data_IF_604697076872
#
_entry.id   IF_604697076872
#
_cell.length_a   1.000
_cell.length_b   1.000
_cell.length_c   1.000
_cell.angle_alpha   90.00
_cell.angle_beta   90.00
_cell.angle_gamma   90.00
#
_symmetry.space_group_name_H-M   'P 1'
#
loop_
_entity.id
_entity.type
_entity.pdbx_description
1 polymer ?
#
# COMPACT_ATOMS: atom_id res chain seq x y z
N UNK A 1 -1.78 13.19 -18.53
CA UNK A 1 -0.45 12.38 -18.01
C UNK A 1 -0.21 11.59 -19.63
N UNK A 2 1.11 12.27 -20.33
CA UNK A 2 1.36 11.39 -21.66
C UNK A 2 1.48 9.81 -22.26
N UNK A 3 2.06 9.45 -20.54
CA UNK A 3 2.63 8.17 -20.49
C UNK A 3 2.57 7.69 -19.17
N UNK A 4 3.00 6.03 -18.94
CA UNK A 4 2.86 5.71 -17.93
C UNK A 4 4.20 6.07 -17.25
N UNK A 5 4.91 6.99 -17.55
CA UNK A 5 6.14 7.84 -16.70
C UNK A 5 5.84 8.77 -16.33
N UNK A 6 4.53 9.50 -16.32
CA UNK A 6 4.00 10.45 -15.65
C UNK A 6 3.16 10.17 -14.52
N UNK A 7 3.11 9.04 -13.92
CA UNK A 7 2.88 8.19 -12.96
C UNK A 7 4.10 8.33 -11.66
N UNK A 8 3.26 8.84 -10.33
CA UNK A 8 4.57 9.15 -9.63
C UNK A 8 4.00 8.42 -7.95
N UNK A 9 2.55 8.22 -8.14
CA UNK A 9 1.96 7.60 -6.79
C UNK A 9 0.87 6.78 -7.27
N UNK A 10 1.20 5.79 -6.79
CA UNK A 10 0.42 4.13 -6.46
C UNK A 10 -0.18 3.81 -5.54
N UNK A 11 -1.73 3.60 -5.71
CA UNK A 11 -2.47 3.38 -4.61
C UNK A 11 -2.51 1.54 -4.68
N UNK A 12 -2.56 0.97 -3.58
CA UNK A 12 -2.63 -0.80 -3.57
C UNK A 12 -3.85 -1.00 -2.55
N UNK A 13 -5.30 -1.65 -3.43
CA UNK A 13 -5.92 -1.77 -2.39
C UNK A 13 -5.95 -3.71 -2.61
N UNK A 14 -6.48 -4.14 -1.40
CA UNK A 14 -6.52 -5.44 -1.28
C UNK A 14 -8.22 -6.37 -1.34
N UNK A 15 -9.08 -4.96 -1.50
CA UNK A 15 -10.60 -5.26 -1.37
C UNK A 15 -11.33 -4.42 -2.22
N UNK A 16 -12.53 -4.76 -3.57
CA UNK A 16 -12.85 -4.08 -4.34
C UNK A 16 -13.82 -2.68 -3.51
N UNK A 17 -13.82 -2.92 -2.27
CA UNK A 17 -14.98 -1.63 -1.62
C UNK A 17 -13.22 -0.67 -1.12
N UNK A 18 -12.65 -1.14 -0.81
CA UNK A 18 -11.29 -0.14 -0.81
C UNK A 18 -11.17 0.49 -1.86
N UNK A 19 -11.09 -0.05 -3.43
CA UNK A 19 -10.34 0.20 -4.18
C UNK A 19 -11.21 1.45 -4.65
N UNK A 20 -12.95 1.01 -4.70
CA UNK A 20 -13.94 1.84 -4.94
C UNK A 20 -14.19 2.94 -4.01
N UNK A 21 -13.53 3.52 -2.68
CA UNK A 21 -13.25 4.53 -2.19
C UNK A 21 -11.92 5.46 -2.69
N UNK A 22 -11.15 4.39 -3.16
CA UNK A 22 -10.21 5.55 -3.44
C UNK A 22 -10.62 6.23 -4.88
N UNK A 23 -11.02 5.07 -5.66
CA UNK A 23 -11.57 5.72 -7.09
C UNK A 23 -12.45 6.60 -7.37
N UNK A 24 -13.53 6.94 -5.93
CA UNK A 24 -13.94 7.96 -6.27
C UNK A 24 -13.27 9.56 -5.41
N UNK A 25 -12.10 9.27 -4.86
CA UNK A 25 -11.78 10.44 -4.81
C UNK A 25 -10.55 10.95 -6.02
N UNK A 26 -10.89 10.22 -7.39
CA UNK A 26 -9.92 10.83 -8.48
C UNK A 26 -11.15 11.71 -8.80
N UNK A 27 -10.40 12.89 -8.82
CA UNK A 27 -10.92 14.15 -9.46
C UNK A 27 -11.20 14.61 -10.93
N UNK A 28 -10.57 13.32 -11.28
CA UNK A 28 -10.42 12.53 -13.02
C UNK A 28 -10.10 11.53 -13.20
N UNK A 29 -10.85 10.92 -14.01
CA UNK A 29 -10.47 9.36 -14.55
C UNK A 29 -9.76 9.41 -15.97
N UNK A 30 -9.01 8.84 -15.99
CA UNK A 30 -7.78 8.83 -17.68
C UNK A 30 -8.50 8.22 -18.03
N UNK A 31 -9.04 6.86 -17.56
CA UNK A 31 -9.75 5.29 -18.49
C UNK A 31 -10.59 6.21 -19.42
N UNK A 32 -11.37 7.02 -18.96
CA UNK A 32 -12.42 7.42 -19.98
C UNK A 32 -12.28 8.74 -20.72
N UNK A 33 -11.18 8.84 -21.03
CA UNK A 33 -10.72 10.29 -21.58
C UNK A 33 -9.63 9.70 -23.29
N UNK A 34 -9.63 8.23 -23.00
CA UNK A 34 -9.29 7.58 -24.19
C UNK A 34 -8.89 6.04 -23.92
N UNK A 35 -7.92 5.21 -24.82
CA UNK A 35 -7.51 4.20 -24.46
C UNK A 35 -6.86 3.80 -22.85
N UNK A 36 -6.86 2.26 -22.01
CA UNK A 36 -6.01 2.52 -21.07
C UNK A 36 -4.40 2.83 -21.30
N UNK A 37 -3.98 2.77 -20.44
CA UNK A 37 -2.51 2.91 -20.32
C UNK A 37 -1.89 1.46 -20.63
N UNK A 38 -1.99 1.21 -21.19
CA UNK A 38 -1.38 -0.45 -21.92
C UNK A 38 -0.03 -0.37 -20.36
N UNK A 39 -0.07 -1.72 -20.39
CA UNK A 39 0.70 -2.28 -19.14
C UNK A 39 2.42 -3.25 -19.98
N UNK A 40 3.03 -3.33 -19.05
CA UNK A 40 4.37 -3.93 -19.34
C UNK A 40 4.08 -5.18 -19.86
N UNK A 41 5.02 -6.38 -20.62
CA UNK A 41 4.63 -7.58 -20.89
C UNK A 41 4.43 -8.21 -20.28
N UNK A 42 3.50 -9.10 -19.83
CA UNK A 42 3.45 -9.99 -18.34
C UNK A 42 3.06 -9.46 -16.99
N UNK A 43 2.77 -8.30 -17.09
CA UNK A 43 2.02 -7.76 -16.21
C UNK A 43 0.66 -7.86 -16.10
N UNK A 44 0.18 -8.98 -14.83
CA UNK A 44 -1.11 -9.75 -14.52
C UNK A 44 -2.11 -8.63 -13.73
N UNK A 45 -1.99 -7.35 -13.90
CA UNK A 45 -2.57 -6.81 -12.81
C UNK A 45 -4.10 -5.85 -13.55
N UNK A 46 -4.78 -5.83 -12.53
CA UNK A 46 -5.94 -4.64 -12.94
C UNK A 46 -5.31 -3.46 -12.37
N UNK A 47 -5.76 -2.16 -13.24
CA UNK A 47 -5.31 -0.93 -12.91
C UNK A 47 -6.21 0.62 -12.98
N UNK A 48 -6.93 1.02 -12.67
CA UNK A 48 -7.27 2.39 -12.82
C UNK A 48 -6.23 3.38 -12.50
N UNK A 49 -6.64 4.04 -13.47
CA UNK A 49 -5.78 5.95 -13.29
C UNK A 49 -6.59 6.61 -13.63
N UNK A 50 -6.31 7.81 -12.94
CA UNK A 50 -6.78 9.01 -12.04
C UNK A 50 -5.92 9.95 -11.79
N UNK A 51 -6.22 11.39 -11.14
CA UNK A 51 -5.82 12.15 -10.71
C UNK A 51 -6.48 12.42 -9.17
N UNK A 52 -5.56 13.00 -8.48
CA UNK A 52 -6.39 13.42 -6.94
C UNK A 52 -5.47 14.53 -6.74
N UNK A 53 -5.97 15.91 -6.68
CA UNK A 53 -5.51 17.13 -6.78
C UNK A 53 -4.83 17.27 -7.99
N UNK A 54 -3.35 17.62 -7.77
CA UNK A 54 -2.41 17.77 -9.21
C UNK A 54 -1.37 16.72 -9.30
N UNK A 55 -1.86 15.66 -8.74
CA UNK A 55 -1.49 14.07 -8.72
C UNK A 55 -1.95 13.05 -9.57
N UNK A 56 -1.26 12.37 -10.99
CA UNK A 56 -1.58 11.26 -11.56
C UNK A 56 -1.31 10.19 -10.57
N UNK A 57 -2.41 9.33 -10.39
CA UNK A 57 -2.55 8.06 -9.37
C UNK A 57 -2.69 6.84 -10.45
N UNK A 58 -2.08 5.99 -9.79
CA UNK A 58 -2.49 4.80 -10.20
C UNK A 58 -3.18 3.90 -9.11
N UNK A 59 -4.42 3.36 -9.25
CA UNK A 59 -5.02 2.59 -8.58
C UNK A 59 -4.75 0.87 -8.68
N UNK A 60 -4.17 0.53 -8.30
CA UNK A 60 -3.76 -1.17 -8.88
C UNK A 60 -4.77 -2.17 -7.35
N UNK A 61 -5.47 -2.81 -8.12
CA UNK A 61 -6.64 -3.72 -7.98
C UNK A 61 -5.66 -4.85 -7.42
N UNK A 62 -5.91 -5.40 -5.86
CA UNK A 62 -5.19 -6.80 -5.95
C UNK A 62 -6.68 -8.11 -6.57
N UNK A 63 -6.02 -9.02 -6.70
CA UNK A 63 -6.94 -10.20 -6.92
C UNK A 63 -7.28 -10.99 -6.03
N UNK A 64 -6.80 -10.51 -4.64
CA UNK A 64 -7.03 -11.38 -3.58
C UNK A 64 -5.80 -10.59 -2.19
N UNK A 65 -6.83 -10.62 -1.00
CA UNK A 65 -5.62 -10.57 0.19
C UNK A 65 -4.53 -11.18 0.07
N UNK A 66 -3.59 -11.00 0.78
CA UNK A 66 -2.39 -11.61 1.43
C UNK A 66 -0.92 -10.85 1.00
N UNK A 67 0.15 -11.31 1.45
CA UNK A 67 1.35 -10.67 1.20
C UNK A 67 1.84 -10.75 -0.06
N UNK A 68 2.01 -12.21 -0.14
CA UNK A 68 2.25 -12.36 -1.46
C UNK A 68 1.54 -11.94 -2.82
N UNK A 69 0.35 -11.62 -3.06
CA UNK A 69 -0.08 -11.50 -3.92
C UNK A 69 -0.14 -9.19 -3.65
N UNK A 70 0.18 -8.71 -2.29
CA UNK A 70 0.78 -7.06 -2.63
C UNK A 70 1.90 -7.58 -3.34
N UNK A 71 2.47 -8.09 -2.47
CA UNK A 71 4.25 -7.96 -3.37
C UNK A 71 4.00 -8.57 -4.67
N UNK A 72 3.34 -9.47 -5.50
CA UNK A 72 3.33 -9.87 -6.86
C UNK A 72 2.84 -8.23 -7.91
N UNK A 73 1.87 -8.38 -6.64
CA UNK A 73 1.18 -6.54 -7.88
C UNK A 73 1.96 -5.42 -7.66
N UNK A 74 2.74 -5.50 -6.60
CA UNK A 74 3.75 -4.01 -6.30
C UNK A 74 5.29 -4.09 -7.39
N UNK A 75 5.50 -5.66 -7.47
CA UNK A 75 6.50 -6.11 -8.43
C UNK A 75 6.13 -5.21 -10.36
N UNK A 76 4.41 -5.81 -10.41
CA UNK A 76 4.25 -5.44 -11.58
C UNK A 76 4.01 -3.96 -11.97
N UNK A 77 3.51 -3.04 -10.86
CA UNK A 77 3.07 -1.89 -10.40
C UNK A 77 4.37 -1.09 -10.99
N UNK A 78 5.51 -1.14 -10.17
CA UNK A 78 6.55 -0.87 -10.64
C UNK A 78 7.63 -1.40 -11.67
N UNK A 79 6.87 -2.11 -12.47
CA UNK A 79 7.47 -2.28 -13.90
C UNK A 79 6.79 -1.70 -14.93
N UNK A 80 5.32 -1.60 -14.72
CA UNK A 80 4.22 -0.92 -15.72
C UNK A 80 4.48 0.41 -15.64
N UNK A 81 4.71 0.82 -14.27
CA UNK A 81 4.75 2.39 -14.02
C UNK A 81 6.25 3.03 -13.53
N UNK A 82 7.14 2.92 -14.29
CA UNK A 82 8.44 3.20 -13.71
C UNK A 82 8.81 4.57 -13.08
N UNK A 83 7.98 5.44 -13.25
CA UNK A 83 8.22 6.59 -12.57
C UNK A 83 7.52 6.34 -10.79
N UNK A 84 7.20 5.48 -10.46
CA UNK A 84 6.39 5.56 -9.03
C UNK A 84 7.65 6.07 -8.33
N UNK A 85 7.37 7.02 -7.44
CA UNK A 85 7.92 7.33 -6.05
C UNK A 85 7.48 7.00 -4.61
N UNK A 86 6.19 7.11 -4.45
CA UNK A 86 5.11 6.41 -3.19
C UNK A 86 4.65 5.62 -3.71
N UNK A 87 4.47 4.56 -2.88
CA UNK A 87 3.15 3.46 -2.82
C UNK A 87 2.44 3.86 -1.85
N UNK A 88 1.61 3.64 -1.48
CA UNK A 88 0.23 3.30 -0.45
C UNK A 88 -0.51 2.49 -0.47
N UNK A 89 -0.21 1.34 0.56
CA UNK A 89 -1.36 0.08 0.60
C UNK A 89 -2.20 0.51 1.50
N UNK A 90 -3.38 1.09 1.31
CA UNK A 90 -4.94 1.63 1.64
C UNK A 90 -5.59 0.33 2.01
N UNK A 91 -6.10 0.28 2.85
CA UNK A 91 -7.49 -0.67 3.27
C UNK A 91 -7.83 -0.55 4.34
N UNK A 92 -8.86 -1.20 4.78
CA UNK A 92 -9.61 -1.55 6.39
C UNK A 92 -8.91 -2.77 6.98
N UNK A 93 -8.61 -2.56 8.44
CA UNK A 93 -7.30 -3.01 9.36
C UNK A 93 -8.39 -3.33 10.67
N UNK A 94 -7.59 -4.64 11.41
CA UNK A 94 -8.36 -4.76 12.55
C UNK A 94 -7.26 -3.84 13.49
N UNK A 95 -7.75 -3.63 15.04
CA UNK A 95 -6.61 -2.58 15.78
C UNK A 95 -6.91 -3.82 17.11
N UNK A 96 -5.66 -3.81 17.79
CA UNK A 96 -5.99 -4.08 19.32
C UNK A 96 -5.91 -2.60 19.52
N UNK A 97 -7.03 -2.14 20.67
CA UNK A 97 -7.48 -0.80 21.15
C UNK A 97 -6.18 -0.49 22.06
N UNK A 98 -5.88 -0.94 23.31
CA UNK A 98 -4.73 -0.95 24.29
C UNK A 98 -3.31 -1.28 23.89
N UNK A 99 -2.41 -0.22 23.78
CA UNK A 99 -1.07 -1.00 23.58
C UNK A 99 -0.73 -1.69 24.89
N UNK A 100 0.08 -2.64 24.96
CA UNK A 100 0.54 -3.39 26.19
C UNK A 100 1.54 -2.36 26.61
N UNK A 101 1.45 -2.17 27.92
CA UNK A 101 2.49 -1.33 28.70
C UNK A 101 2.51 0.74 28.31
N UNK A 102 1.44 1.03 27.88
CA UNK A 102 0.69 1.91 27.89
C UNK A 102 0.08 2.04 28.94
N UNK A 103 0.90 3.55 29.23
CA UNK A 103 -0.43 4.66 30.41
C UNK A 103 -2.05 4.61 30.28
N UNK A 104 -2.41 3.82 29.55
CA UNK A 104 -3.74 4.29 29.29
C UNK A 104 -4.51 5.53 28.64
N UNK A 105 -3.82 6.12 28.06
CA UNK A 105 -4.02 7.64 27.52
C UNK A 105 -4.39 7.68 26.14
N UNK A 106 -4.35 6.64 25.39
CA UNK A 106 -4.63 6.54 23.92
C UNK A 106 -5.35 5.08 23.42
N UNK A 107 -6.55 5.06 23.46
CA UNK A 107 -7.01 4.01 22.97
C UNK A 107 -7.38 3.80 21.50
N UNK A 108 -6.96 2.94 20.83
CA UNK A 108 -7.39 2.99 19.20
C UNK A 108 -9.00 2.54 19.11
N UNK A 109 -9.80 2.96 18.54
CA UNK A 109 -11.52 3.37 17.60
C UNK A 109 -11.83 2.98 16.95
N UNK A 110 -12.95 2.11 16.51
CA UNK A 110 -13.34 2.29 14.92
C UNK A 110 -13.55 3.77 14.43
N UNK A 111 -13.03 3.78 13.63
CA UNK A 111 -13.00 4.50 12.68
C UNK A 111 -11.68 5.80 11.93
N UNK A 112 -10.77 5.41 13.47
CA UNK A 112 -9.15 5.87 13.05
C UNK A 112 -8.81 5.42 12.11
N UNK A 113 -7.63 6.41 11.99
CA UNK A 113 -7.41 6.49 10.60
C UNK A 113 -5.79 6.20 10.81
N UNK A 114 -4.77 5.30 10.59
CA UNK A 114 -3.95 4.84 10.96
C UNK A 114 -2.63 4.84 10.12
N UNK A 115 -1.91 5.73 9.88
CA UNK A 115 -0.29 6.02 9.45
C UNK A 115 0.14 5.19 9.81
N UNK A 116 0.84 4.35 9.40
CA UNK A 116 2.14 3.28 9.73
C UNK A 116 3.12 3.52 9.25
N UNK A 117 4.25 4.29 10.23
CA UNK A 117 5.69 4.43 10.25
C UNK A 117 6.73 3.43 10.27
N UNK A 118 6.45 1.59 10.19
CA UNK A 118 6.54 0.91 9.86
C UNK A 118 6.04 -0.37 9.45
N UNK A 119 6.42 -1.29 9.03
CA UNK A 119 5.49 -2.73 9.35
C UNK A 119 6.37 -3.74 10.19
N UNK A 120 5.73 -4.76 10.72
CA UNK A 120 6.31 -5.70 11.65
C UNK A 120 5.91 -7.26 10.76
N UNK A 121 6.47 -8.22 10.27
CA UNK A 121 5.90 -9.32 10.41
C UNK A 121 5.80 -10.49 11.27
N UNK A 122 4.80 -10.54 11.92
CA UNK A 122 4.32 -11.12 13.08
C UNK A 122 5.04 -12.65 12.59
N UNK A 123 4.14 -12.81 11.75
CA UNK A 123 3.81 -14.47 11.50
C UNK A 123 4.87 -14.79 10.19
N UNK A 124 6.26 -14.47 10.21
CA UNK A 124 7.86 -14.92 9.58
C UNK A 124 8.24 -15.28 11.31
N UNK A 125 8.74 -16.81 10.96
CA UNK A 125 9.50 -17.49 11.98
C UNK A 125 9.19 -18.58 11.60
N UNK A 126 9.78 -19.76 12.78
CA UNK A 126 9.86 -21.23 13.10
C UNK A 126 8.79 -21.26 14.16
N UNK A 127 7.82 -22.64 13.87
CA UNK A 127 7.26 -23.05 14.66
C UNK A 127 8.30 -24.49 15.37
N UNK A 128 8.59 -24.35 17.11
CA UNK A 128 9.34 -25.59 17.70
C UNK A 128 7.98 -25.70 18.50
N UNK A 129 8.05 -27.18 19.56
CA UNK A 129 7.74 -27.52 20.28
C UNK A 129 7.12 -26.70 20.95
N UNK A 130 6.31 -26.63 21.50
CA UNK A 130 5.08 -25.91 22.25
C UNK A 130 5.50 -24.06 22.26
N UNK A 131 6.37 -23.27 20.76
CA UNK A 131 6.23 -21.66 20.94
C UNK A 131 6.45 -21.27 19.58
N UNK A 132 6.19 -20.39 19.10
CA UNK A 132 6.23 -19.80 17.78
C UNK A 132 7.55 -19.02 18.06
N UNK A 133 8.45 -18.78 17.02
CA UNK A 133 9.92 -18.13 17.28
C UNK A 133 9.63 -17.12 16.04
N UNK A 134 9.57 -15.64 16.03
CA UNK A 134 9.52 -14.98 15.19
C UNK A 134 10.92 -14.99 14.81
N UNK A 135 10.80 -14.80 13.48
CA UNK A 135 12.50 -14.02 12.43
C UNK A 135 12.10 -12.27 12.55
N UNK A 136 12.90 -11.82 13.75
CA UNK A 136 12.89 -10.52 13.74
C UNK A 136 14.49 -10.07 13.80
N UNK A 137 15.63 -10.96 12.97
CA UNK A 137 17.07 -10.70 12.74
C UNK A 137 16.75 -9.01 11.77
N UNK A 138 17.61 -8.47 11.89
CA UNK A 138 18.32 -7.44 10.97
C UNK A 138 17.66 -7.82 9.33
N UNK A 139 18.28 -9.18 9.18
CA UNK A 139 18.13 -9.42 7.59
C UNK A 139 17.04 -10.29 7.56
N UNK A 140 16.01 -10.24 8.33
CA UNK A 140 14.48 -10.84 7.87
C UNK A 140 13.56 -9.65 8.14
N UNK A 141 13.89 -8.31 8.75
CA UNK A 141 13.08 -6.86 9.25
C UNK A 141 13.16 -6.73 8.13
N UNK A 142 11.90 -5.41 7.68
CA UNK A 142 11.48 -4.90 6.41
C UNK A 142 12.30 -3.96 6.69
N UNK A 143 12.51 -3.31 5.46
CA UNK A 143 13.62 -1.55 5.53
C UNK A 143 12.78 -0.77 6.03
N UNK A 144 13.57 0.67 6.87
CA UNK A 144 12.93 1.51 7.21
C UNK A 144 12.23 2.18 5.92
N UNK A 145 11.59 3.21 5.87
CA UNK A 145 10.87 3.96 4.20
C UNK A 145 12.24 4.87 4.31
N UNK A 146 11.97 5.03 3.53
CA UNK A 146 13.30 6.42 2.72
C UNK A 146 13.14 7.81 3.29
N UNK A 147 14.37 8.31 3.18
CA UNK A 147 14.33 9.30 4.52
C UNK A 147 13.00 10.58 3.84
N UNK A 148 12.74 10.69 2.34
CA UNK A 148 11.74 12.04 2.15
C UNK A 148 10.63 10.93 3.14
N UNK A 149 9.86 9.71 2.25
CA UNK A 149 9.17 9.33 3.29
C UNK A 149 9.31 9.41 4.85
N UNK A 150 9.83 9.26 5.85
CA UNK A 150 9.82 9.30 6.92
C UNK A 150 9.94 10.96 7.11
N UNK A 151 10.56 11.79 6.49
CA UNK A 151 10.39 13.24 6.50
C UNK A 151 8.56 13.60 6.45
N UNK A 152 8.50 13.57 5.23
CA UNK A 152 7.10 13.73 5.13
C UNK A 152 6.25 13.61 6.63
N UNK A 153 5.84 12.11 6.79
CA UNK A 153 5.81 11.65 8.38
C UNK A 153 5.95 12.32 9.58
N UNK A 154 7.43 12.62 9.53
CA UNK A 154 7.59 13.86 10.85
C UNK A 154 7.17 15.06 10.79
N UNK A 155 6.13 15.62 9.40
CA UNK A 155 5.68 16.62 9.17
C UNK A 155 4.20 16.47 9.50
N UNK A 156 3.09 15.47 9.37
CA UNK A 156 1.93 15.42 10.31
C UNK A 156 1.64 15.37 11.75
#
# INVERSE_FOLDING_TARGET
PATRADFEIAVICALPIEADAVHALFNRHWDDDGPPYDKAPGDPNAYSTGAIGRYNVVLAHMPGMGKASAAAVAASCRASFPSIKLALIVGVCGVVPFRPGSSGTAETVLGDVIVSDGVVQYDLGRRLPGQFVQKDTLLDTLGRPNTEIRALLAKL
#
